data_IF_569407287750
#
_entry.id   IF_569407287750
#
_cell.length_a   1.000
_cell.length_b   1.000
_cell.length_c   1.000
_cell.angle_alpha   90.00
_cell.angle_beta   90.00
_cell.angle_gamma   90.00
#
_symmetry.space_group_name_H-M   'P 1'
#
loop_
_entity.id
_entity.type
_entity.pdbx_description
1 polymer ?
#
# COMPACT_ATOMS: atom_id res chain seq x y z
N UNK A 1 -4.58 -67.20 16.17
CA UNK A 1 -4.97 -65.89 14.45
C UNK A 1 -6.88 -66.12 14.55
N UNK A 2 -7.23 -64.66 14.62
CA UNK A 2 -8.49 -64.30 15.05
C UNK A 2 -8.07 -62.80 13.96
N UNK A 3 -8.25 -62.59 12.57
CA UNK A 3 -7.78 -61.58 11.89
C UNK A 3 -8.82 -60.38 12.68
N UNK A 4 -8.26 -59.07 12.77
CA UNK A 4 -8.92 -58.13 12.44
C UNK A 4 -9.42 -57.47 11.74
N UNK A 5 -10.60 -56.93 11.35
CA UNK A 5 -11.45 -56.56 10.09
C UNK A 5 -11.65 -54.63 11.13
N UNK A 6 -11.05 -54.07 10.95
CA UNK A 6 -10.79 -52.54 11.06
C UNK A 6 -12.38 -52.03 10.18
N UNK A 7 -13.40 -51.86 10.21
CA UNK A 7 -14.39 -51.02 9.43
C UNK A 7 -14.17 -49.38 9.91
N UNK A 8 -13.11 -49.00 9.02
CA UNK A 8 -13.24 -47.51 8.94
C UNK A 8 -14.13 -47.28 8.27
N UNK A 9 -15.27 -46.30 8.51
CA UNK A 9 -16.23 -45.91 7.64
C UNK A 9 -16.01 -44.60 7.51
N UNK A 10 -14.43 -44.53 6.07
CA UNK A 10 -14.30 -43.24 5.56
C UNK A 10 -15.70 -42.48 5.18
N UNK A 11 -16.25 -42.01 5.65
CA UNK A 11 -17.34 -41.04 5.54
C UNK A 11 -16.26 -40.07 4.72
N UNK A 12 -17.06 -40.38 3.31
CA UNK A 12 -16.66 -38.93 2.31
C UNK A 12 -16.68 -37.55 2.86
N UNK A 13 -15.72 -36.96 3.37
CA UNK A 13 -16.00 -35.24 3.71
C UNK A 13 -16.11 -34.90 2.01
N UNK A 14 -17.71 -34.52 1.63
CA UNK A 14 -17.60 -33.67 0.78
C UNK A 14 -17.25 -32.57 1.00
N UNK A 15 -15.66 -32.03 1.12
CA UNK A 15 -15.32 -30.64 0.74
C UNK A 15 -16.02 -29.51 -0.28
N UNK A 16 -17.31 -29.40 0.11
CA UNK A 16 -17.59 -28.48 -1.04
C UNK A 16 -16.88 -27.34 -1.14
N UNK A 17 -15.90 -27.51 -2.42
CA UNK A 17 -15.42 -26.13 -3.17
C UNK A 17 -16.57 -25.65 -3.94
N UNK A 18 -16.37 -24.23 -2.55
CA UNK A 18 -17.68 -22.98 -3.16
C UNK A 18 -16.90 -22.72 -4.48
N UNK A 19 -17.23 -23.61 -5.98
CA UNK A 19 -16.97 -23.02 -7.13
C UNK A 19 -18.22 -21.61 -7.17
N UNK A 20 -16.90 -20.76 -6.94
CA UNK A 20 -17.93 -19.41 -7.28
C UNK A 20 -18.31 -19.35 -8.59
N UNK A 21 -19.33 -19.65 -9.13
CA UNK A 21 -20.28 -19.33 -10.57
C UNK A 21 -19.37 -18.23 -11.25
N UNK A 22 -18.76 -18.09 -12.88
CA UNK A 22 -18.16 -16.86 -13.21
C UNK A 22 -18.79 -16.20 -13.52
N UNK A 23 -20.05 -16.23 -13.31
CA UNK A 23 -21.33 -15.29 -14.36
C UNK A 23 -21.64 -13.82 -13.90
N UNK A 24 -20.48 -13.58 -12.94
CA UNK A 24 -20.49 -12.10 -12.18
C UNK A 24 -19.22 -11.34 -12.40
N UNK A 25 -18.33 -11.66 -13.31
CA UNK A 25 -17.17 -10.60 -13.42
C UNK A 25 -17.17 -9.18 -12.95
N UNK A 26 -17.08 -8.69 -12.21
CA UNK A 26 -17.06 -7.65 -11.38
C UNK A 26 -16.10 -6.70 -10.63
N UNK A 27 -15.67 -5.43 -11.21
CA UNK A 27 -14.44 -4.84 -10.33
C UNK A 27 -15.32 -3.88 -9.93
N UNK A 28 -14.44 -2.71 -8.75
CA UNK A 28 -14.90 -1.67 -7.89
C UNK A 28 -14.60 -1.20 -7.16
N UNK A 29 -14.11 0.48 -7.87
CA UNK A 29 -13.37 1.32 -6.77
C UNK A 29 -13.94 1.81 -5.52
N UNK A 30 -13.52 0.99 -4.36
CA UNK A 30 -14.18 1.51 -2.81
C UNK A 30 -13.74 2.67 -2.74
N UNK A 31 -12.31 3.15 -2.72
CA UNK A 31 -11.52 4.54 -2.02
C UNK A 31 -10.52 4.67 -3.56
N UNK A 32 -10.56 6.60 -3.35
CA UNK A 32 -11.43 7.22 -2.89
C UNK A 32 -13.17 6.71 -3.70
N UNK A 33 -14.19 7.28 -2.99
CA UNK A 33 -15.16 7.62 -3.48
C UNK A 33 -15.71 7.97 -4.92
N UNK A 34 -16.64 8.17 -5.25
CA UNK A 34 -17.34 8.73 -6.05
C UNK A 34 -17.49 10.20 -6.20
N UNK A 35 -16.89 11.32 -6.17
CA UNK A 35 -17.00 12.88 -5.95
C UNK A 35 -16.49 13.28 -4.74
N UNK A 36 -15.25 12.31 -4.32
CA UNK A 36 -14.67 12.60 -3.27
C UNK A 36 -13.78 14.03 -3.84
N UNK A 37 -13.61 14.67 -2.84
CA UNK A 37 -12.61 15.90 -2.91
C UNK A 37 -11.16 15.18 -1.58
N UNK A 38 -10.28 15.14 -2.76
CA UNK A 38 -8.50 14.52 -2.74
C UNK A 38 -7.91 15.70 -2.88
N UNK A 39 -6.53 15.68 -1.79
CA UNK A 39 -5.48 16.44 -2.04
C UNK A 39 -4.66 16.36 -3.35
N UNK A 40 -4.08 17.21 -4.44
CA UNK A 40 -3.58 16.67 -5.73
C UNK A 40 -2.34 16.06 -5.01
N UNK A 41 -1.55 15.12 -5.99
CA UNK A 41 -0.36 14.41 -6.37
C UNK A 41 -0.76 12.87 -5.94
N UNK A 42 0.05 12.39 -5.40
CA UNK A 42 0.13 10.70 -5.35
C UNK A 42 -1.62 10.35 -4.36
N UNK A 43 -1.64 9.09 -4.68
CA UNK A 43 -2.95 8.74 -4.15
C UNK A 43 -3.11 7.27 -4.21
N UNK A 44 -3.88 6.55 -3.17
CA UNK A 44 -3.63 5.04 -3.07
C UNK A 44 -5.15 5.07 -3.36
N UNK A 45 -5.34 4.00 -4.32
CA UNK A 45 -6.39 3.76 -4.93
C UNK A 45 -6.53 2.15 -4.31
N UNK A 46 -8.20 1.99 -3.46
CA UNK A 46 -8.63 0.52 -3.23
C UNK A 46 -9.89 0.18 -3.71
N UNK A 47 -9.71 -1.02 -3.96
CA UNK A 47 -11.04 -1.86 -4.36
C UNK A 47 -11.52 -3.25 -4.23
N UNK A 48 -12.46 -3.74 -4.75
CA UNK A 48 -13.17 -5.02 -4.51
C UNK A 48 -12.82 -5.61 -6.24
N UNK A 49 -12.86 -6.87 -6.64
CA UNK A 49 -13.07 -7.45 -7.72
C UNK A 49 -13.81 -9.17 -7.49
N UNK A 50 -14.42 -9.62 -8.64
CA UNK A 50 -14.36 -10.96 -8.41
C UNK A 50 -13.39 -11.95 -8.47
N UNK A 51 -12.40 -11.29 -9.23
CA UNK A 51 -10.94 -11.98 -9.29
C UNK A 51 -9.98 -12.66 -8.24
N UNK A 52 -10.43 -13.89 -7.95
CA UNK A 52 -9.88 -14.57 -6.61
C UNK A 52 -9.09 -15.85 -7.20
N UNK A 53 -8.10 -16.03 -6.05
CA UNK A 53 -6.63 -16.79 -6.79
C UNK A 53 -6.92 -18.20 -7.68
N UNK A 54 -8.02 -18.20 -8.18
CA UNK A 54 -8.46 -19.37 -9.00
C UNK A 54 -8.87 -19.18 -10.39
N UNK A 55 -9.29 -17.35 -10.74
CA UNK A 55 -9.90 -17.07 -11.81
C UNK A 55 -8.85 -16.54 -12.71
N UNK A 56 -6.95 -16.74 -12.25
CA UNK A 56 -6.67 -15.72 -12.91
C UNK A 56 -6.68 -14.20 -13.95
N UNK A 57 -7.68 -13.42 -12.94
CA UNK A 57 -7.99 -12.28 -13.59
C UNK A 57 -7.05 -11.65 -13.10
N UNK A 58 -6.81 -10.82 -13.38
CA UNK A 58 -6.22 -9.23 -13.15
C UNK A 58 -6.57 -8.19 -12.87
N UNK A 59 -6.24 -7.11 -11.77
CA UNK A 59 -6.64 -6.13 -11.76
C UNK A 59 -5.37 -4.68 -12.25
N UNK A 60 -6.61 -3.91 -13.00
CA UNK A 60 -5.27 -3.07 -13.17
C UNK A 60 -6.02 -0.87 -13.83
N UNK A 61 -5.28 -0.30 -13.45
CA UNK A 61 -6.20 0.76 -13.33
C UNK A 61 -5.32 1.86 -14.61
N UNK A 62 -6.45 3.03 -14.75
CA UNK A 62 -5.22 4.41 -15.20
C UNK A 62 -6.75 5.22 -14.14
N UNK A 63 -5.18 6.37 -14.64
CA UNK A 63 -6.14 7.78 -13.75
C UNK A 63 -5.78 8.51 -15.54
N UNK A 64 -7.10 9.33 -15.43
CA UNK A 64 -7.33 10.28 -16.58
C UNK A 64 -6.84 9.86 -17.89
N UNK A 65 -7.20 8.78 -18.24
CA UNK A 65 -6.88 7.63 -19.46
C UNK A 65 -5.43 7.23 -19.44
N UNK A 66 -4.58 7.93 -18.66
CA UNK A 66 -3.10 7.98 -19.13
C UNK A 66 -2.84 6.71 -19.28
N UNK A 67 -2.01 6.20 -20.23
CA UNK A 67 -1.51 4.55 -20.61
C UNK A 67 -0.19 4.82 -20.29
N UNK A 68 0.25 3.36 -19.89
CA UNK A 68 -0.36 2.21 -20.32
C UNK A 68 -1.53 1.80 -19.19
N UNK A 69 -2.24 1.04 -18.79
CA UNK A 69 -2.92 0.44 -17.58
C UNK A 69 -1.88 0.05 -16.60
N UNK A 70 -2.01 0.31 -15.47
CA UNK A 70 -1.30 -0.18 -14.43
C UNK A 70 -1.61 -1.11 -13.32
N UNK A 71 -0.96 -2.11 -13.56
CA UNK A 71 -1.49 -3.77 -12.95
C UNK A 71 -1.62 -2.99 -11.08
N UNK A 72 -2.83 -3.68 -10.25
CA UNK A 72 -2.74 -3.15 -8.97
C UNK A 72 -2.06 -4.30 -8.54
N UNK A 73 -2.12 -3.57 -6.87
CA UNK A 73 -1.17 -5.10 -6.34
C UNK A 73 -2.43 -5.63 -5.21
N UNK A 74 -2.73 -7.17 -5.47
CA UNK A 74 -3.46 -8.35 -4.57
C UNK A 74 -3.53 -8.02 -3.32
N UNK A 75 -4.58 -7.74 -2.35
CA UNK A 75 -4.72 -7.83 -1.39
C UNK A 75 -5.33 -8.79 -0.79
N UNK A 76 -6.07 -9.90 -1.40
CA UNK A 76 -6.85 -10.55 -0.69
C UNK A 76 -6.12 -11.83 -0.54
N UNK A 77 -7.31 -12.26 0.23
CA UNK A 77 -6.66 -13.69 1.88
C UNK A 77 -6.07 -14.51 0.93
N UNK A 78 -6.26 -14.98 -0.26
CA UNK A 78 -5.52 -15.84 -1.01
C UNK A 78 -4.32 -15.63 -1.91
N UNK A 79 -4.04 -14.85 -1.54
CA UNK A 79 -2.09 -14.80 -1.75
C UNK A 79 -1.88 -13.58 -2.71
N UNK A 80 -1.05 -13.87 -3.16
CA UNK A 80 -0.29 -12.77 -4.26
C UNK A 80 -1.29 -12.88 -5.74
N UNK A 81 -1.98 -13.55 -5.89
CA UNK A 81 -2.98 -13.88 -7.43
C UNK A 81 -4.26 -13.35 -6.66
N UNK A 82 -4.83 -13.54 -5.19
CA UNK A 82 -6.11 -13.02 -4.86
C UNK A 82 -6.42 -11.47 -5.31
N UNK A 83 -6.95 -10.96 -6.31
CA UNK A 83 -7.44 -9.63 -6.51
C UNK A 83 -8.90 -9.46 -6.07
N UNK A 84 -9.42 -10.20 -5.04
CA UNK A 84 -10.80 -9.94 -4.51
C UNK A 84 -10.81 -8.73 -3.93
N UNK A 85 -9.57 -7.93 -3.09
CA UNK A 85 -9.40 -6.70 -2.56
C UNK A 85 -7.62 -6.50 -3.69
N UNK A 86 -7.79 -5.83 -3.55
CA UNK A 86 -7.08 -4.79 -4.32
C UNK A 86 -6.61 -3.32 -4.06
N UNK A 87 -5.10 -2.89 -4.10
CA UNK A 87 -4.96 -1.62 -4.34
C UNK A 87 -4.05 -0.81 -5.24
N UNK A 88 -3.80 0.46 -5.66
CA UNK A 88 -2.78 1.03 -6.53
C UNK A 88 -2.52 1.82 -6.22
N UNK A 89 -0.90 2.30 -6.30
CA UNK A 89 -0.60 3.46 -5.33
C UNK A 89 -0.16 4.11 -6.91
N UNK A 90 -0.91 5.28 -7.11
CA UNK A 90 -0.73 6.44 -7.58
C UNK A 90 0.68 7.04 -7.60
N UNK A 91 1.81 7.59 -8.28
CA UNK A 91 2.91 7.97 -7.67
C UNK A 91 3.75 8.84 -9.06
N UNK A 92 4.35 10.06 -9.06
CA UNK A 92 4.57 10.75 -9.87
C UNK A 92 5.19 9.69 -11.30
N UNK A 93 5.91 8.98 -10.81
CA UNK A 93 6.33 8.15 -12.20
C UNK A 93 5.80 7.93 -13.00
N UNK A 94 4.61 7.44 -12.88
CA UNK A 94 3.24 7.16 -13.29
C UNK A 94 2.56 8.59 -14.16
N UNK A 95 1.49 8.85 -12.84
CA UNK A 95 0.54 9.89 -13.16
C UNK A 95 0.13 10.20 -11.59
N UNK A 96 -0.23 11.72 -12.00
CA UNK A 96 -0.72 11.99 -10.02
C UNK A 96 -2.10 12.34 -10.30
N UNK A 97 -2.90 12.58 -9.09
CA UNK A 97 -4.11 13.73 -9.42
C UNK A 97 -3.75 14.91 -9.39
N UNK A 98 -4.06 15.72 -10.46
CA UNK A 98 -3.96 17.26 -10.84
C UNK A 98 -5.42 18.07 -10.23
N UNK A 99 -5.01 19.34 -9.92
CA UNK A 99 -6.05 20.31 -9.29
C UNK A 99 -7.30 20.30 -10.56
N UNK A 100 -8.76 19.98 -10.02
CA UNK A 100 -9.92 20.19 -10.27
C UNK A 100 -10.22 18.53 -10.66
N UNK A 101 -11.28 17.76 -11.72
CA UNK A 101 -11.91 16.72 -11.77
C UNK A 101 -10.31 15.78 -12.32
N UNK A 102 -10.81 14.62 -11.44
CA UNK A 102 -9.66 13.72 -12.67
C UNK A 102 -10.66 12.04 -12.32
N UNK A 103 -10.40 11.77 -13.26
CA UNK A 103 -11.62 10.09 -13.86
C UNK A 103 -10.24 8.97 -13.44
N UNK A 104 -10.52 8.16 -12.72
CA UNK A 104 -9.83 7.12 -12.07
C UNK A 104 -10.56 5.70 -12.64
N UNK A 105 -10.03 4.82 -13.59
CA UNK A 105 -10.76 3.48 -14.21
C UNK A 105 -10.18 2.00 -13.68
N UNK A 106 -11.26 1.47 -13.07
CA UNK A 106 -10.25 -0.09 -12.86
C UNK A 106 -10.99 -1.01 -14.02
N UNK A 107 -10.05 -1.26 -14.13
CA UNK A 107 -10.15 -2.61 -15.46
C UNK A 107 -9.45 -4.07 -14.96
N UNK A 108 -10.58 -5.03 -14.40
CA UNK A 108 -10.76 -6.90 -14.33
C UNK A 108 -10.49 -7.39 -15.77
N UNK A 109 -9.39 -8.01 -16.24
CA UNK A 109 -9.06 -8.76 -16.99
C UNK A 109 -8.70 -10.17 -17.27
N UNK A 110 -9.42 -11.06 -17.44
CA UNK A 110 -9.16 -12.47 -17.70
C UNK A 110 -8.76 -13.32 -18.61
N UNK A 111 -7.35 -13.84 -19.01
CA UNK A 111 -6.72 -14.57 -19.64
C UNK A 111 -7.56 -15.33 -21.03
N UNK A 112 -8.21 -16.08 -19.93
CA UNK A 112 -9.13 -17.39 -20.33
C UNK A 112 -10.38 -17.11 -20.71
N UNK A 113 -10.94 -15.92 -21.20
CA UNK A 113 -12.18 -15.12 -21.37
C UNK A 113 -12.04 -13.48 -21.26
N UNK A 114 -12.16 -13.04 -22.91
CA UNK A 114 -12.01 -11.49 -23.49
C UNK A 114 -13.68 -10.71 -22.52
N UNK A 115 -14.39 -11.91 -22.70
CA UNK A 115 -15.78 -11.58 -22.43
C UNK A 115 -15.78 -11.09 -21.14
N UNK A 116 -15.05 -11.60 -20.38
CA UNK A 116 -14.98 -11.46 -18.68
C UNK A 116 -14.25 -9.70 -18.44
N UNK A 117 -13.80 -8.87 -19.71
CA UNK A 117 -12.97 -7.88 -19.15
C UNK A 117 -14.60 -7.00 -18.24
N UNK A 118 -14.03 -6.42 -17.20
CA UNK A 118 -14.80 -5.49 -17.14
C UNK A 118 -14.56 -3.90 -16.73
N UNK A 119 -15.14 -3.18 -16.36
CA UNK A 119 -14.75 -1.81 -15.97
C UNK A 119 -15.07 -1.38 -14.95
N UNK A 120 -14.65 -0.10 -14.11
CA UNK A 120 -15.36 0.56 -13.59
C UNK A 120 -14.92 2.27 -12.90
N UNK A 121 -15.59 3.46 -12.88
CA UNK A 121 -14.70 4.50 -13.17
C UNK A 121 -15.01 5.30 -11.79
N UNK A 122 -14.70 6.00 -11.70
CA UNK A 122 -14.92 7.19 -10.36
C UNK A 122 -14.41 8.85 -10.94
N UNK A 123 -15.10 9.67 -10.47
CA UNK A 123 -14.57 10.92 -10.87
C UNK A 123 -14.33 11.68 -9.05
N UNK A 124 -12.91 11.70 -9.69
CA UNK A 124 -13.10 12.34 -7.92
C UNK A 124 -12.11 13.86 -8.05
N UNK A 125 -12.11 15.10 -7.37
CA UNK A 125 -11.71 16.49 -7.39
C UNK A 125 -10.22 16.76 -6.53
N UNK A 126 -9.64 16.89 -7.32
CA UNK A 126 -8.42 16.84 -6.80
C UNK A 126 -8.60 18.86 -6.67
N UNK A 127 -8.20 18.99 -4.98
CA UNK A 127 -8.65 20.31 -4.33
C UNK A 127 -7.09 21.24 -3.57
N UNK A 128 -6.42 21.86 -4.10
CA UNK A 128 -5.01 22.12 -3.11
C UNK A 128 -5.60 22.62 -2.31
N UNK A 129 -5.40 22.03 -1.14
CA UNK A 129 -5.40 22.80 -0.07
C UNK A 129 -4.33 23.64 0.20
N UNK A 130 -4.57 25.00 0.60
CA UNK A 130 -3.38 25.84 1.34
C UNK A 130 -3.47 24.91 2.36
N UNK A 131 -2.34 25.28 2.53
CA UNK A 131 -1.31 24.03 3.43
C UNK A 131 -1.73 24.21 5.26
N UNK A 132 -2.36 22.57 4.93
CA UNK A 132 -3.17 23.04 6.53
C UNK A 132 -1.49 23.45 7.70
N UNK A 133 -1.14 24.89 7.85
CA UNK A 133 -0.53 25.52 9.32
C UNK A 133 -2.09 24.80 10.09
N UNK A 134 -1.29 23.69 10.97
CA UNK A 134 -1.93 22.52 11.96
C UNK A 134 -1.67 24.55 13.12
N UNK A 135 -3.42 24.45 13.34
CA UNK A 135 -3.52 26.03 14.36
C UNK A 135 -3.55 25.54 15.65
N UNK A 136 -2.26 25.86 16.30
CA UNK A 136 -1.18 25.52 17.44
C UNK A 136 -1.95 26.97 17.72
N UNK A 137 -3.36 26.68 18.67
CA UNK A 137 -4.37 27.84 18.89
C UNK A 137 -2.95 28.32 20.34
N UNK A 138 -2.10 29.17 19.94
CA UNK A 138 -1.43 30.16 20.89
C UNK A 138 -2.55 31.18 21.13
N UNK A 139 -2.86 31.32 22.50
CA UNK A 139 -3.33 32.31 23.28
C UNK A 139 -2.90 33.32 23.54
N UNK A 140 -2.58 34.40 23.23
CA UNK A 140 -2.00 35.48 23.25
C UNK A 140 -2.98 36.49 24.34
N UNK A 141 -2.72 36.03 25.53
CA UNK A 141 -2.79 37.30 26.87
C UNK A 141 -2.18 37.99 26.68
N UNK A 142 -3.32 39.50 26.17
CA UNK A 142 -2.33 40.67 26.21
C UNK A 142 -2.43 41.46 27.93
N UNK A 143 -0.86 41.77 28.31
CA UNK A 143 -0.50 41.73 29.60
C UNK A 143 0.53 42.83 29.54
N UNK A 144 0.32 44.23 29.57
CA UNK A 144 2.09 44.86 29.59
C UNK A 144 2.57 45.09 31.32
N UNK A 145 3.62 44.58 31.55
CA UNK A 145 4.63 45.35 32.21
C UNK A 145 4.92 43.86 33.48
N UNK A 146 6.77 44.09 32.85
CA UNK A 146 7.73 43.34 34.34
C UNK A 146 7.81 44.31 35.70
N UNK A 147 8.47 44.43 36.08
CA UNK A 147 7.82 43.36 37.51
C UNK A 147 7.81 44.34 38.76
N UNK A 148 8.17 43.50 39.87
CA UNK A 148 8.93 43.20 40.52
C UNK A 148 8.94 42.26 41.88
N UNK A 149 10.51 41.35 42.06
CA UNK A 149 10.43 41.27 43.36
C UNK A 149 9.90 39.87 44.39
N UNK A 150 10.67 38.72 44.59
CA UNK A 150 11.15 37.92 44.80
C UNK A 150 10.92 38.02 46.84
N UNK A 151 10.72 37.25 47.30
CA UNK A 151 11.45 36.98 48.50
C UNK A 151 11.80 35.55 48.49
N UNK A 152 13.29 35.69 49.13
CA UNK A 152 14.24 34.78 49.97
C UNK A 152 13.57 34.31 50.79
N UNK A 153 13.70 32.63 51.12
CA UNK A 153 14.30 32.11 52.51
C UNK A 153 14.76 30.55 52.20
N UNK A 154 16.33 30.31 52.49
CA UNK A 154 16.05 29.00 53.38
C UNK A 154 16.78 28.05 52.38
N UNK A 155 17.91 27.33 52.11
CA UNK A 155 18.31 25.82 52.14
C UNK A 155 18.93 25.48 53.42
N UNK A 156 18.48 24.02 53.41
CA UNK A 156 19.96 23.38 54.17
C UNK A 156 20.36 22.00 53.06
N UNK A 157 21.17 22.53 51.99
CA UNK A 157 22.60 22.00 52.69
C UNK A 157 23.33 20.94 53.13
N UNK A 158 23.73 19.94 51.74
CA UNK A 158 24.89 18.96 52.70
C UNK A 158 24.89 18.64 50.69
N UNK A 159 25.90 19.32 50.06
CA UNK A 159 27.59 18.90 49.75
C UNK A 159 28.29 17.49 49.92
N UNK A 160 28.74 17.19 48.46
CA UNK A 160 29.88 17.03 48.20
C UNK A 160 30.35 17.00 46.36
N UNK A 161 30.34 17.93 45.45
CA UNK A 161 31.50 18.44 45.02
C UNK A 161 32.46 17.26 44.46
N UNK A 162 32.18 16.99 43.09
CA UNK A 162 33.50 17.48 42.40
C UNK A 162 34.31 16.04 41.62
N UNK A 163 34.67 16.40 40.54
CA UNK A 163 34.85 16.59 39.00
C UNK A 163 35.33 15.72 38.01
N UNK A 164 35.31 15.79 36.96
CA UNK A 164 36.20 15.85 35.74
C UNK A 164 36.77 14.58 35.47
N UNK A 165 36.44 13.91 34.29
CA UNK A 165 37.70 14.00 33.24
C UNK A 165 36.92 12.73 32.05
N UNK A 166 36.42 13.44 30.46
CA UNK A 166 36.43 12.72 29.90
C UNK A 166 38.08 12.30 29.24
N UNK A 167 38.67 11.34 27.83
CA UNK A 167 37.59 10.42 27.23
C UNK A 167 38.84 9.32 26.49
N UNK A 168 37.99 8.58 25.76
CA UNK A 168 39.17 7.46 25.24
C UNK A 168 38.42 6.32 24.86
N UNK A 169 38.17 6.16 23.34
CA UNK A 169 38.51 5.16 22.37
C UNK A 169 38.83 3.28 22.58
N UNK A 170 39.10 2.68 21.64
CA UNK A 170 38.76 2.01 20.43
C UNK A 170 38.56 0.73 19.80
N UNK A 171 38.41 0.74 18.46
CA UNK A 171 38.54 -0.76 17.69
C UNK A 171 37.97 -1.80 18.62
N UNK A 172 37.51 -2.87 17.52
CA UNK A 172 37.27 -2.93 16.09
C UNK A 172 36.97 -4.72 16.05
N UNK A 173 35.77 -4.91 14.60
CA UNK A 173 36.21 -6.23 13.47
C UNK A 173 34.76 -6.04 13.17
N UNK A 174 34.54 -6.33 11.69
CA UNK A 174 35.41 -6.46 10.48
C UNK A 174 35.17 -7.62 10.02
N UNK A 175 34.22 -8.19 9.30
CA UNK A 175 34.21 -9.42 8.33
C UNK A 175 33.75 -8.83 7.65
N UNK A 176 34.14 -9.11 6.19
CA UNK A 176 34.10 -9.27 4.70
C UNK A 176 33.50 -10.63 4.36
N UNK A 177 32.67 -10.96 3.79
CA UNK A 177 32.36 -12.00 2.87
C UNK A 177 31.15 -11.43 1.74
N UNK A 178 31.67 -11.33 0.68
CA UNK A 178 31.83 -11.92 -0.19
C UNK A 178 30.91 -12.52 -1.59
N UNK A 179 31.04 -11.10 -2.24
CA UNK A 179 29.71 -11.06 -3.17
C UNK A 179 30.12 -12.61 -4.32
N UNK A 180 28.97 -12.75 -4.69
CA UNK A 180 29.40 -13.72 -5.97
C UNK A 180 28.52 -13.12 -7.35
N UNK A 181 29.05 -12.49 -8.46
CA UNK A 181 28.47 -12.05 -9.68
C UNK A 181 27.99 -13.12 -10.25
N UNK A 182 26.77 -13.73 -10.62
CA UNK A 182 26.11 -14.09 -11.17
C UNK A 182 26.20 -13.80 -12.93
N UNK A 183 26.69 -13.97 -13.84
CA UNK A 183 26.96 -13.38 -15.00
C UNK A 183 25.47 -13.25 -15.68
N UNK A 184 24.65 -12.23 -16.19
CA UNK A 184 24.24 -12.18 -17.56
C UNK A 184 24.61 -13.10 -18.29
N UNK A 185 23.50 -14.35 -18.86
CA UNK A 185 23.77 -14.41 -20.65
C UNK A 185 22.57 -13.65 -21.71
N UNK A 186 23.87 -12.51 -22.58
CA UNK A 186 23.16 -11.69 -23.18
C UNK A 186 23.02 -12.68 -24.64
N UNK A 187 21.40 -12.45 -25.47
CA UNK A 187 21.20 -12.47 -26.79
C UNK A 187 20.80 -13.19 -27.00
N UNK A 188 19.14 -13.16 -27.96
CA UNK A 188 18.79 -13.63 -29.17
C UNK A 188 17.89 -12.84 -29.67
N UNK A 189 18.35 -12.28 -30.72
CA UNK A 189 17.33 -11.36 -31.99
C UNK A 189 16.21 -11.51 -32.32
N UNK A 190 15.34 -10.67 -32.26
CA UNK A 190 14.11 -10.64 -33.56
C UNK A 190 13.88 -11.54 -34.58
N UNK A 191 12.40 -12.07 -34.60
CA UNK A 191 11.85 -12.55 -35.74
C UNK A 191 10.51 -10.99 -36.26
N UNK A 192 10.96 -10.51 -37.05
CA UNK A 192 9.76 -9.85 -37.66
C UNK A 192 9.45 -10.81 -39.27
N UNK A 193 8.15 -10.84 -38.78
CA UNK A 193 7.17 -11.45 -39.35
C UNK A 193 6.03 -10.67 -40.26
N UNK A 194 6.41 -9.62 -41.17
CA UNK A 194 5.40 -9.18 -41.66
C UNK A 194 4.72 -9.57 -42.81
N UNK A 195 3.70 -10.23 -42.92
CA UNK A 195 2.87 -10.21 -44.07
C UNK A 195 1.35 -9.89 -43.66
#
# INVERSE_FOLDING_TARGET
MLLFSLWIDISWIDTTYAATSPNKAEVKITSPSKGQQVQPGGILVSGTSSANATTDCTVSVVINGIRPYQRAVPTGHGGANDYSNWTFTATQKYTVIKQGQNKMTAKMSCPQNLNFTKFYSVNVTGVAGKAQQQLVNNTTTTGTGFPPSLPSVATPTNSTTASSSTPGGTSSTGSSVGGTIVKEPKHSKILKSSK
#
